data_IF_730022130025
#
_entry.id   IF_730022130025
#
_cell.length_a   1.000
_cell.length_b   1.000
_cell.length_c   1.000
_cell.angle_alpha   90.00
_cell.angle_beta   90.00
_cell.angle_gamma   90.00
#
_symmetry.space_group_name_H-M   'P 1'
#
loop_
_entity.id
_entity.type
_entity.pdbx_description
1 polymer ?
#
# COMPACT_ATOMS: atom_id res chain seq x y z
N UNK A 1 54.57 9.26 -5.13
CA UNK A 1 53.25 8.85 -5.45
C UNK A 1 52.95 7.96 -4.50
N UNK A 2 52.99 7.16 -3.98
CA UNK A 2 52.20 6.02 -3.18
C UNK A 2 51.77 6.56 -2.08
N UNK A 3 51.91 8.18 -1.27
CA UNK A 3 51.57 8.27 -0.31
C UNK A 3 50.20 9.21 -0.52
N UNK A 4 49.85 9.67 -1.88
CA UNK A 4 48.72 10.27 -2.42
C UNK A 4 47.89 9.16 -2.84
N UNK A 5 48.00 7.81 -2.95
CA UNK A 5 47.02 6.89 -3.51
C UNK A 5 46.54 6.68 -1.87
N UNK A 6 47.14 5.99 -0.44
CA UNK A 6 46.93 5.86 0.19
C UNK A 6 45.42 7.25 1.24
N UNK A 7 45.48 8.17 0.93
CA UNK A 7 44.74 9.06 1.04
C UNK A 7 43.53 9.09 0.57
N UNK A 8 43.73 9.18 -0.54
CA UNK A 8 42.34 9.22 -1.93
C UNK A 8 41.60 7.89 -1.19
N UNK A 9 42.00 6.97 -0.73
CA UNK A 9 41.72 5.40 -0.28
C UNK A 9 40.61 5.29 0.71
N UNK A 10 41.30 6.52 1.97
CA UNK A 10 40.68 6.42 3.21
C UNK A 10 39.87 7.63 3.16
N UNK A 11 39.81 8.56 2.82
CA UNK A 11 38.60 10.00 2.19
C UNK A 11 37.60 8.77 1.94
N UNK A 12 37.57 7.92 0.63
CA UNK A 12 36.24 7.05 -0.06
C UNK A 12 35.67 6.43 0.89
N UNK A 13 36.50 5.63 1.87
CA UNK A 13 36.07 4.96 2.77
C UNK A 13 34.98 5.48 3.95
N UNK A 14 35.23 6.83 4.30
CA UNK A 14 34.76 7.33 5.62
C UNK A 14 33.36 7.90 4.72
N UNK A 15 32.98 8.16 3.87
CA UNK A 15 31.83 8.36 3.21
C UNK A 15 30.92 7.45 2.85
N UNK A 16 30.92 6.06 3.56
CA UNK A 16 30.36 4.64 2.76
C UNK A 16 29.66 3.95 4.06
N UNK A 17 30.71 5.05 5.28
CA UNK A 17 29.79 4.56 6.82
C UNK A 17 28.80 5.68 7.54
N UNK A 18 28.04 6.75 6.80
CA UNK A 18 26.87 6.81 7.11
C UNK A 18 25.92 6.86 6.43
N UNK A 19 24.97 6.15 6.34
CA UNK A 19 24.16 5.75 5.31
C UNK A 19 22.87 6.76 6.22
N UNK A 20 22.51 7.71 5.34
CA UNK A 20 21.15 8.51 6.04
C UNK A 20 19.88 7.71 6.54
N UNK A 21 18.96 7.67 7.09
CA UNK A 21 17.24 7.33 7.19
C UNK A 21 17.11 7.98 5.58
N UNK A 22 16.45 7.49 4.31
CA UNK A 22 15.55 7.78 3.31
C UNK A 22 14.20 7.39 3.81
N UNK A 23 13.52 8.15 2.98
CA UNK A 23 12.13 7.60 2.30
C UNK A 23 11.99 7.17 0.75
N UNK A 24 11.64 6.11 0.09
CA UNK A 24 11.65 6.22 -1.19
C UNK A 24 10.05 5.61 -1.15
N UNK A 25 8.95 6.40 -2.01
CA UNK A 25 7.73 6.41 -2.49
C UNK A 25 7.82 5.77 -3.54
N UNK A 26 6.96 4.19 -3.68
CA UNK A 26 6.95 3.64 -5.09
C UNK A 26 5.79 2.88 -5.05
N UNK A 27 4.83 3.54 -6.24
CA UNK A 27 3.23 3.12 -6.45
C UNK A 27 3.42 2.19 -7.66
N UNK A 28 3.09 0.51 -7.02
CA UNK A 28 3.48 -0.63 -7.57
C UNK A 28 2.00 -0.61 -8.26
N UNK A 29 1.74 -0.25 -9.98
CA UNK A 29 0.70 -0.95 -10.63
C UNK A 29 1.04 -1.96 -11.25
N UNK A 30 1.82 -2.95 -10.58
CA UNK A 30 1.57 -4.62 -11.41
C UNK A 30 2.66 -5.64 -10.00
N UNK A 31 1.83 -6.57 -10.52
CA UNK A 31 2.31 -7.64 -9.86
C UNK A 31 2.39 -9.14 -10.64
N UNK A 32 3.43 -9.66 -9.94
CA UNK A 32 3.45 -11.01 -10.65
C UNK A 32 3.09 -12.43 -9.31
N UNK A 33 2.37 -13.12 -9.53
CA UNK A 33 1.92 -14.19 -8.64
C UNK A 33 2.65 -15.32 -9.20
N UNK A 34 3.23 -15.96 -8.34
CA UNK A 34 2.94 -17.40 -8.34
C UNK A 34 2.07 -18.05 -7.79
N UNK A 35 1.51 -19.45 -8.38
CA UNK A 35 0.67 -20.49 -8.29
C UNK A 35 0.84 -21.42 -9.00
N UNK A 36 -0.58 -22.09 -8.49
CA UNK A 36 -1.07 -23.57 -9.50
C UNK A 36 -2.67 -23.60 -9.42
N UNK A 37 -2.73 -24.15 -10.62
CA UNK A 37 -4.06 -24.56 -10.97
C UNK A 37 -4.20 -26.27 -11.32
N UNK A 38 -5.21 -26.77 -10.34
CA UNK A 38 -5.44 -28.59 -10.06
C UNK A 38 -3.71 -29.07 -10.24
N UNK A 39 -3.13 -28.62 -8.88
CA UNK A 39 -1.42 -28.95 -9.06
C UNK A 39 -0.65 -28.40 -9.71
N UNK A 40 -0.95 -27.83 -11.18
CA UNK A 40 -0.05 -27.32 -12.25
C UNK A 40 0.67 -25.83 -12.06
N UNK A 41 1.89 -25.52 -12.01
CA UNK A 41 2.24 -24.53 -11.74
C UNK A 41 1.82 -23.51 -12.57
N UNK A 42 1.49 -21.85 -12.31
CA UNK A 42 1.76 -20.95 -13.10
C UNK A 42 2.16 -19.52 -12.46
N UNK A 43 2.17 -18.85 -13.13
CA UNK A 43 2.94 -17.75 -13.01
C UNK A 43 1.38 -16.72 -13.89
N UNK A 44 1.55 -15.63 -13.25
CA UNK A 44 -0.17 -14.94 -13.64
C UNK A 44 1.12 -13.12 -13.53
N UNK A 45 0.83 -11.94 -14.40
CA UNK A 45 1.04 -11.01 -14.41
C UNK A 45 0.27 -10.20 -14.29
N UNK A 46 -0.09 -9.28 -13.36
CA UNK A 46 -1.43 -8.35 -13.53
C UNK A 46 -1.20 -7.24 -13.23
N UNK A 47 -1.84 -5.78 -14.01
CA UNK A 47 -1.69 -4.63 -13.92
C UNK A 47 -2.91 -4.04 -13.21
N UNK A 48 -2.84 -3.06 -12.52
CA UNK A 48 -3.72 -1.90 -12.81
C UNK A 48 -4.26 -1.05 -13.90
N UNK A 49 -5.50 -1.18 -13.91
CA UNK A 49 -6.33 -0.84 -14.99
C UNK A 49 -7.41 0.23 -15.08
N UNK A 50 -6.97 0.77 -13.90
CA UNK A 50 -8.45 2.29 -13.45
C UNK A 50 -9.04 1.51 -12.51
N UNK A 51 -9.34 2.39 -11.86
CA UNK A 51 -10.69 2.27 -10.45
C UNK A 51 -11.86 1.96 -11.34
N UNK A 52 -12.58 1.48 -10.37
CA UNK A 52 -13.72 0.22 -11.05
C UNK A 52 -14.99 1.36 -11.02
N UNK A 53 -14.55 2.36 -9.71
CA UNK A 53 -15.92 3.17 -9.65
C UNK A 53 -15.49 4.50 -8.47
N UNK A 54 -15.59 4.51 -7.12
CA UNK A 54 -15.35 5.61 -6.33
C UNK A 54 -14.28 4.86 -5.09
N UNK A 55 -14.04 3.40 -5.08
CA UNK A 55 -13.01 2.94 -3.84
C UNK A 55 -11.75 2.67 -4.62
N UNK A 56 -10.54 2.76 -3.78
CA UNK A 56 -9.73 2.59 -4.93
C UNK A 56 -8.95 0.82 -4.03
N UNK A 57 -9.88 0.29 -3.08
CA UNK A 57 -9.61 -0.94 -3.14
C UNK A 57 -10.79 -1.67 -4.33
N UNK A 58 -11.21 -1.20 -5.03
CA UNK A 58 -12.27 -1.38 -6.50
C UNK A 58 -11.66 -0.72 -7.75
N UNK A 59 -10.81 -2.12 -8.17
CA UNK A 59 -10.24 -1.28 -9.50
C UNK A 59 -10.09 -2.48 -10.60
N UNK A 60 -10.24 -2.08 -11.64
CA UNK A 60 -9.98 -3.29 -12.80
C UNK A 60 -8.70 -3.39 -13.00
N UNK A 61 -8.28 -4.76 -13.28
CA UNK A 61 -6.89 -5.65 -13.24
C UNK A 61 -7.04 -6.08 -15.19
N UNK A 62 -5.81 -6.15 -15.48
CA UNK A 62 -5.45 -6.67 -16.91
C UNK A 62 -4.28 -7.60 -16.60
N UNK A 63 -4.22 -8.65 -17.51
CA UNK A 63 -3.22 -8.87 -17.13
C UNK A 63 -3.09 -10.23 -18.00
N UNK A 64 -2.10 -11.26 -17.89
CA UNK A 64 -2.18 -12.58 -18.00
C UNK A 64 -1.61 -13.71 -17.50
N UNK A 65 -1.82 -15.05 -17.58
CA UNK A 65 -1.43 -16.11 -16.98
C UNK A 65 -0.51 -16.91 -17.67
N UNK A 66 -0.09 -18.21 -17.08
CA UNK A 66 0.27 -19.30 -18.04
C UNK A 66 0.76 -20.10 -17.40
N UNK A 67 1.16 -21.34 -17.96
CA UNK A 67 1.48 -22.69 -17.26
C UNK A 67 3.04 -22.55 -17.20
N UNK A 68 3.73 -23.07 -16.45
CA UNK A 68 5.01 -23.00 -16.52
C UNK A 68 5.70 -23.66 -17.00
N UNK A 69 4.99 -24.84 -17.41
CA UNK A 69 5.45 -26.06 -18.49
C UNK A 69 5.79 -25.30 -19.92
N UNK A 70 4.54 -24.46 -20.35
CA UNK A 70 4.12 -24.35 -21.87
C UNK A 70 4.48 -22.57 -22.32
N UNK A 71 4.54 -21.72 -21.10
CA UNK A 71 4.85 -20.07 -21.34
C UNK A 71 3.88 -19.79 -22.54
N UNK A 72 2.70 -20.12 -22.77
CA UNK A 72 1.68 -19.55 -22.99
C UNK A 72 0.74 -18.93 -23.14
N UNK A 73 1.11 -17.37 -22.80
CA UNK A 73 -0.10 -16.15 -22.30
C UNK A 73 -1.07 -16.34 -22.72
N UNK A 74 -2.20 -16.40 -21.50
CA UNK A 74 -3.43 -16.47 -21.67
C UNK A 74 -3.86 -15.10 -21.02
N UNK A 75 -4.59 -14.37 -21.56
CA UNK A 75 -4.91 -13.02 -21.15
C UNK A 75 -5.71 -12.87 -20.47
N UNK A 76 -6.04 -11.85 -19.45
CA UNK A 76 -7.12 -11.48 -18.54
C UNK A 76 -7.50 -10.18 -18.15
N UNK A 77 -8.64 -10.31 -18.09
CA UNK A 77 -9.46 -8.96 -17.57
C UNK A 77 -10.05 -9.26 -16.34
N UNK A 78 -10.51 -8.22 -15.48
CA UNK A 78 -11.55 -8.92 -14.02
C UNK A 78 -11.36 -7.25 -13.27
N UNK A 79 -11.78 -7.84 -12.10
CA UNK A 79 -12.16 -6.97 -10.70
C UNK A 79 -11.22 -7.30 -9.68
N UNK A 80 -10.60 -6.56 -8.94
CA UNK A 80 -9.86 -6.64 -7.43
C UNK A 80 -11.16 -5.94 -6.59
N UNK A 81 -11.36 -6.58 -5.75
CA UNK A 81 -12.74 -5.88 -4.70
C UNK A 81 -12.68 -6.46 -3.62
N UNK A 82 -11.50 -5.83 -2.91
CA UNK A 82 -11.69 -5.43 -1.53
C UNK A 82 -11.18 -7.42 -0.66
N UNK A 83 -10.06 -7.74 -1.98
CA UNK A 83 -9.29 -9.37 -1.24
C UNK A 83 -9.88 -10.08 -2.17
N UNK A 84 -10.97 -9.92 -2.91
CA UNK A 84 -11.64 -11.07 -4.12
C UNK A 84 -10.96 -10.53 -5.46
N UNK A 85 -10.23 -11.43 -5.94
CA UNK A 85 -9.99 -11.33 -7.20
C UNK A 85 -10.21 -12.32 -8.40
N UNK A 86 -11.33 -11.05 -9.20
CA UNK A 86 -12.27 -11.84 -10.35
C UNK A 86 -11.72 -11.83 -11.29
N UNK A 87 -11.02 -12.59 -12.50
CA UNK A 87 -10.68 -12.82 -13.20
C UNK A 87 -11.33 -13.26 -14.76
N UNK A 88 -10.96 -12.61 -16.07
CA UNK A 88 -11.80 -13.50 -16.97
C UNK A 88 -10.65 -13.53 -18.03
N UNK A 89 -10.93 -14.77 -19.03
CA UNK A 89 -10.58 -14.85 -20.25
C UNK A 89 -11.89 -15.20 -21.58
N UNK A 90 -11.97 -13.64 -22.18
CA UNK A 90 -12.80 -13.89 -23.43
C UNK A 90 -12.66 -14.44 -24.53
N UNK A 91 -11.10 -15.18 -24.54
CA UNK A 91 -10.84 -15.65 -26.07
C UNK A 91 -10.56 -15.05 -26.95
N UNK A 92 -10.95 -15.04 -27.80
CA UNK A 92 -10.69 -14.31 -29.39
C UNK A 92 -11.30 -13.40 -29.30
N UNK A 93 -12.12 -13.17 -28.27
CA UNK A 93 -12.83 -11.53 -28.07
C UNK A 93 -12.18 -10.79 -26.91
N UNK A 94 -11.32 -11.11 -26.30
CA UNK A 94 -10.52 -10.65 -25.56
C UNK A 94 -10.69 -9.07 -25.38
N UNK A 95 -9.72 -8.52 -26.31
CA UNK A 95 -9.26 -6.76 -26.72
C UNK A 95 -11.24 -6.02 -26.27
N UNK A 96 -12.05 -6.76 -26.91
CA UNK A 96 -13.42 -5.96 -27.26
C UNK A 96 -14.56 -6.27 -26.11
N UNK A 97 -14.44 -7.75 -25.67
CA UNK A 97 -15.39 -7.77 -24.55
C UNK A 97 -14.57 -7.03 -23.26
N UNK A 98 -13.40 -6.76 -23.02
CA UNK A 98 -12.36 -6.26 -21.69
C UNK A 98 -13.32 -4.67 -22.17
N UNK A 99 -13.21 -4.40 -22.94
CA UNK A 99 -13.56 -2.65 -22.71
C UNK A 99 -15.26 -3.03 -22.58
N UNK A 100 -16.01 -3.46 -22.90
CA UNK A 100 -17.32 -3.67 -22.83
C UNK A 100 -17.72 -4.22 -21.62
N UNK A 101 -17.09 -4.82 -21.00
CA UNK A 101 -16.83 -5.30 -19.59
C UNK A 101 -16.62 -4.24 -18.56
N UNK A 102 -15.76 -3.25 -18.80
CA UNK A 102 -15.36 -2.10 -17.66
C UNK A 102 -16.09 -1.11 -17.86
N UNK A 103 -16.38 -0.77 -19.46
CA UNK A 103 -18.06 0.25 -19.75
C UNK A 103 -19.16 -0.32 -19.00
N UNK A 104 -19.55 -1.64 -18.52
CA UNK A 104 -20.59 -1.91 -17.68
C UNK A 104 -20.57 -1.63 -16.18
N UNK A 105 -19.15 -1.36 -15.63
CA UNK A 105 -18.96 -1.53 -14.03
C UNK A 105 -18.40 -0.51 -13.79
N UNK A 106 -19.57 0.72 -13.62
CA UNK A 106 -19.29 2.12 -13.33
C UNK A 106 -19.93 2.42 -11.91
N UNK A 107 -20.65 1.73 -11.54
CA UNK A 107 -20.99 1.52 -9.78
C UNK A 107 -20.32 0.73 -8.86
N UNK A 108 -20.54 0.72 -7.28
CA UNK A 108 -20.67 -0.48 -6.32
C UNK A 108 -21.22 -1.50 -6.72
N UNK A 109 -23.31 -0.86 -6.95
CA UNK A 109 -23.44 -2.02 -7.35
C UNK A 109 -22.95 -3.11 -8.52
N UNK A 110 -22.49 -2.19 -9.23
CA UNK A 110 -22.19 -3.39 -11.04
C UNK A 110 -20.99 -3.97 -10.75
N UNK A 111 -19.99 -3.25 -9.40
CA UNK A 111 -18.90 -4.33 -9.01
C UNK A 111 -19.50 -5.51 -8.41
N UNK A 112 -20.70 -5.57 -7.48
CA UNK A 112 -21.24 -6.55 -6.63
C UNK A 112 -21.59 -7.50 -7.78
N UNK A 113 -21.79 -7.19 -9.23
CA UNK A 113 -22.93 -7.60 -10.46
C UNK A 113 -21.31 -8.04 -11.43
N UNK A 114 -20.06 -7.92 -10.88
CA UNK A 114 -18.78 -7.97 -12.04
C UNK A 114 -19.32 -9.46 -12.40
N UNK A 115 -19.53 -10.79 -11.73
CA UNK A 115 -19.56 -12.07 -12.46
C UNK A 115 -21.15 -12.69 -13.25
N UNK A 116 -22.07 -11.72 -13.00
CA UNK A 116 -22.80 -11.53 -13.70
C UNK A 116 -22.80 -11.08 -15.44
N UNK A 117 -22.61 -9.97 -15.26
CA UNK A 117 -21.81 -9.17 -16.19
C UNK A 117 -20.36 -9.62 -16.97
N UNK A 118 -20.13 -10.29 -16.45
CA UNK A 118 -19.06 -11.47 -17.17
C UNK A 118 -19.21 -12.23 -18.17
N UNK A 119 -20.48 -13.27 -17.27
CA UNK A 119 -20.96 -14.41 -17.96
C UNK A 119 -21.81 -14.05 -19.35
N UNK A 120 -22.24 -12.75 -19.68
CA UNK A 120 -23.29 -11.94 -20.15
C UNK A 120 -22.21 -12.05 -21.77
N UNK A 121 -21.25 -11.85 -21.44
CA UNK A 121 -19.70 -11.83 -22.70
C UNK A 121 -19.34 -13.26 -22.74
N UNK A 122 -19.66 -14.80 -22.04
CA UNK A 122 -19.27 -15.40 -22.21
C UNK A 122 -17.60 -15.97 -22.43
N UNK A 123 -17.62 -15.45 -21.45
CA UNK A 123 -15.88 -16.02 -20.78
C UNK A 123 -15.54 -17.43 -21.51
N UNK A 124 -14.49 -17.88 -22.00
CA UNK A 124 -13.66 -19.17 -22.38
C UNK A 124 -13.73 -19.71 -20.56
N UNK A 125 -12.96 -18.82 -19.72
CA UNK A 125 -12.36 -18.94 -18.39
C UNK A 125 -12.62 -17.91 -17.74
N UNK A 126 -12.78 -18.56 -16.20
CA UNK A 126 -12.97 -17.57 -15.47
C UNK A 126 -12.39 -18.01 -13.85
N UNK A 127 -11.77 -17.07 -13.21
CA UNK A 127 -10.66 -17.32 -12.22
C UNK A 127 -11.56 -16.64 -11.02
N UNK A 128 -11.65 -17.32 -9.69
CA UNK A 128 -11.72 -16.33 -8.82
C UNK A 128 -10.76 -16.63 -7.37
N UNK A 129 -10.23 -15.83 -6.98
CA UNK A 129 -9.49 -15.71 -5.76
C UNK A 129 -10.26 -14.90 -4.57
N UNK A 130 -10.10 -15.23 -3.36
CA UNK A 130 -11.01 -14.89 -1.93
C UNK A 130 -9.56 -14.88 -0.92
N UNK A 131 -9.18 -13.82 -0.34
CA UNK A 131 -8.29 -13.92 0.73
C UNK A 131 -9.45 -14.16 1.74
N UNK A 132 -9.64 -15.31 2.32
CA UNK A 132 -10.47 -15.61 3.40
C UNK A 132 -9.44 -16.41 4.39
N UNK A 133 -9.68 -15.37 5.70
CA UNK A 133 -8.84 -15.16 6.61
C UNK A 133 -7.06 -15.17 6.57
N UNK A 134 -6.52 -14.27 7.08
CA UNK A 134 -5.51 -13.61 7.08
C UNK A 134 -4.02 -14.96 7.65
N UNK A 135 -4.55 -16.27 8.00
CA UNK A 135 -3.61 -17.03 8.62
C UNK A 135 -2.92 -17.85 7.45
N UNK A 136 -2.77 -18.16 6.43
CA UNK A 136 -2.39 -18.77 5.64
C UNK A 136 -1.42 -17.95 4.25
N UNK A 137 0.01 -18.46 3.95
CA UNK A 137 0.61 -17.91 3.42
C UNK A 137 0.13 -17.99 1.53
N UNK A 138 -1.01 -18.65 1.61
CA UNK A 138 -1.59 -18.73 -0.04
C UNK A 138 -2.99 -18.73 0.09
N UNK A 139 -3.03 -17.67 -0.72
CA UNK A 139 -4.89 -17.53 -1.65
C UNK A 139 -5.57 -18.34 -2.08
N UNK A 140 -6.52 -18.96 -1.40
CA UNK A 140 -7.44 -20.01 -2.27
C UNK A 140 -8.14 -19.69 -3.91
N UNK A 141 -8.54 -20.28 -4.45
CA UNK A 141 -9.51 -19.75 -5.50
C UNK A 141 -9.80 -21.04 -6.05
N UNK A 142 -10.65 -20.99 -7.18
CA UNK A 142 -11.13 -22.09 -8.40
C UNK A 142 -10.91 -21.01 -9.50
N UNK A 143 -10.60 -22.17 -10.37
CA UNK A 143 -11.01 -21.31 -11.82
C UNK A 143 -11.77 -23.13 -12.70
N UNK A 144 -13.14 -22.36 -13.58
CA UNK A 144 -14.14 -22.38 -14.13
C UNK A 144 -13.66 -22.39 -15.15
N UNK A 145 -13.90 -23.54 -16.54
CA UNK A 145 -13.17 -24.26 -17.53
C UNK A 145 -14.31 -24.80 -17.98
N UNK A 146 -15.00 -24.74 -19.11
CA UNK A 146 -15.86 -25.90 -19.95
C UNK A 146 -16.55 -26.53 -18.80
N UNK A 147 -17.15 -25.79 -17.78
CA UNK A 147 -18.33 -25.98 -16.96
C UNK A 147 -17.32 -27.50 -15.76
N UNK A 148 -16.54 -27.33 -15.92
CA UNK A 148 -15.35 -27.75 -14.60
C UNK A 148 -15.37 -26.96 -13.96
N UNK A 149 -15.10 -27.18 -12.70
CA UNK A 149 -14.27 -26.38 -11.58
C UNK A 149 -12.92 -27.17 -11.35
N UNK A 150 -12.00 -26.33 -11.09
CA UNK A 150 -10.77 -26.88 -10.68
C UNK A 150 -10.05 -26.10 -9.69
N UNK A 151 -9.25 -27.02 -8.77
CA UNK A 151 -8.60 -25.84 -7.31
C UNK A 151 -7.51 -24.98 -7.86
N UNK A 152 -7.41 -23.69 -7.55
CA UNK A 152 -6.39 -22.56 -8.05
C UNK A 152 -5.67 -22.04 -6.28
N UNK A 153 -4.42 -21.76 -6.48
CA UNK A 153 -3.95 -21.18 -5.37
C UNK A 153 -2.78 -20.68 -5.76
N UNK A 154 -2.62 -18.57 -5.02
CA UNK A 154 -1.39 -17.82 -5.52
C UNK A 154 -1.00 -18.42 -3.88
N UNK A 155 0.49 -18.16 -4.09
CA UNK A 155 1.77 -18.58 -3.03
C UNK A 155 2.13 -17.40 -2.72
N UNK A 156 1.23 -16.37 -2.13
CA UNK A 156 1.00 -15.37 -1.35
C UNK A 156 0.10 -15.19 -0.43
N UNK A 157 0.17 -14.35 0.75
CA UNK A 157 -0.68 -14.62 1.82
C UNK A 157 -1.35 -12.97 1.36
N UNK A 158 -0.80 -12.12 0.06
CA UNK A 158 -0.92 -10.58 -0.31
C UNK A 158 -1.12 -10.67 -1.75
N UNK A 159 -2.41 -10.25 -2.21
CA UNK A 159 -2.67 -10.23 -3.79
C UNK A 159 -2.88 -8.95 -4.32
N UNK A 160 -2.79 -7.88 -3.84
CA UNK A 160 -3.23 -6.70 -4.16
C UNK A 160 -2.18 -6.46 -5.02
N UNK A 161 -2.55 -5.54 -5.92
CA UNK A 161 -2.40 -5.43 -7.58
C UNK A 161 -1.77 -3.76 -7.33
N UNK A 162 -1.93 -2.87 -6.97
CA UNK A 162 -2.26 -1.75 -6.55
C UNK A 162 -1.74 -1.30 -5.43
N UNK A 163 -0.37 -0.97 -5.01
CA UNK A 163 -0.01 -0.72 -3.64
C UNK A 163 1.01 0.75 -3.52
N UNK A 164 0.70 1.42 -2.58
CA UNK A 164 1.24 2.48 -2.32
C UNK A 164 2.34 1.97 -1.46
N UNK A 165 3.29 1.36 -1.88
CA UNK A 165 4.90 1.20 -1.37
C UNK A 165 5.47 2.53 -0.43
N UNK A 166 5.81 2.78 0.80
CA UNK A 166 6.81 3.55 1.18
C UNK A 166 8.11 3.06 2.09
N UNK A 167 8.99 2.86 1.49
CA UNK A 167 10.32 2.17 1.92
C UNK A 167 11.05 3.17 2.82
N UNK A 168 11.59 2.81 3.86
CA UNK A 168 12.41 3.24 4.58
C UNK A 168 13.63 2.93 4.61
N UNK A 169 14.55 3.45 4.21
CA UNK A 169 15.81 2.95 4.20
C UNK A 169 17.02 3.64 5.10
N UNK A 170 16.90 2.48 6.05
CA UNK A 170 17.75 2.61 7.54
C UNK A 170 19.40 2.22 7.13
N UNK A 171 20.06 3.36 8.60
CA UNK A 171 21.32 2.22 8.26
C UNK A 171 21.53 0.43 7.53
N UNK A 172 22.76 0.70 7.70
CA UNK A 172 23.31 -0.84 7.13
C UNK A 172 22.20 -1.19 6.19
N UNK A 173 22.02 -0.58 5.43
CA UNK A 173 21.14 -0.81 4.14
C UNK A 173 19.94 -1.64 4.57
N UNK A 174 18.95 -1.94 5.65
CA UNK A 174 18.14 -2.31 6.13
C UNK A 174 16.66 -1.44 5.56
N UNK A 175 16.07 -1.96 4.90
CA UNK A 175 15.27 -2.07 3.94
C UNK A 175 13.97 -1.96 5.25
N UNK A 176 12.89 -1.29 5.05
CA UNK A 176 11.67 -1.78 5.41
C UNK A 176 10.17 -1.05 4.77
N UNK A 177 9.45 -1.42 4.39
CA UNK A 177 7.85 -1.02 4.05
C UNK A 177 7.05 -0.83 4.54
N UNK A 178 6.68 0.45 5.28
CA UNK A 178 5.67 1.06 5.85
C UNK A 178 4.09 0.74 5.71
N UNK A 179 3.81 0.23 4.52
CA UNK A 179 2.97 -1.00 3.78
C UNK A 179 2.77 -1.60 4.78
N UNK A 180 3.53 -2.73 5.35
CA UNK A 180 3.43 -3.73 5.87
C UNK A 180 2.83 -3.29 7.18
N UNK A 181 2.57 -2.07 8.07
CA UNK A 181 2.38 -1.73 9.23
C UNK A 181 1.75 -0.86 9.82
N UNK A 182 1.81 0.65 8.60
CA UNK A 182 1.29 1.72 8.98
C UNK A 182 0.10 1.53 8.60
N UNK A 183 -0.64 1.97 7.31
CA UNK A 183 -1.59 2.42 6.65
C UNK A 183 -1.61 1.52 5.20
N UNK A 184 -2.34 1.34 4.48
CA UNK A 184 -2.65 1.57 2.86
C UNK A 184 -2.77 2.63 2.25
N UNK A 185 -2.75 3.56 2.91
CA UNK A 185 -2.96 5.04 2.15
C UNK A 185 -2.05 5.89 1.79
N UNK A 186 -0.54 5.49 2.23
CA UNK A 186 0.68 6.18 1.84
C UNK A 186 0.27 7.24 2.27
N UNK A 187 0.73 8.49 1.55
CA UNK A 187 1.01 9.63 1.62
C UNK A 187 2.03 10.10 3.14
N UNK A 188 3.12 9.16 3.44
CA UNK A 188 3.57 9.29 4.10
C UNK A 188 5.04 10.99 3.98
N UNK A 189 5.87 11.33 4.42
CA UNK A 189 6.74 11.90 3.97
C UNK A 189 7.93 12.15 5.66
N UNK A 190 9.04 11.84 4.98
CA UNK A 190 9.95 11.82 5.95
C UNK A 190 10.61 13.26 6.66
N UNK A 191 10.79 13.46 7.78
CA UNK A 191 10.35 14.81 8.10
C UNK A 191 11.62 15.11 8.99
N UNK A 192 12.32 14.06 10.14
CA UNK A 192 13.20 13.58 10.96
C UNK A 192 13.61 12.62 11.43
N UNK A 193 14.96 12.24 11.80
CA UNK A 193 15.32 11.06 12.32
C UNK A 193 16.40 11.08 13.85
N UNK A 194 16.43 10.18 14.98
CA UNK A 194 16.98 10.60 15.92
C UNK A 194 17.64 9.29 15.99
N UNK A 195 18.94 8.91 16.11
CA UNK A 195 19.76 7.94 16.99
C UNK A 195 20.47 8.11 17.81
N UNK A 196 19.61 7.60 18.87
CA UNK A 196 20.10 7.68 20.67
C UNK A 196 20.69 6.44 20.86
N UNK A 197 21.71 6.37 22.06
CA UNK A 197 22.50 5.05 22.38
C UNK A 197 21.42 4.06 22.34
N UNK A 198 20.12 4.69 23.09
CA UNK A 198 19.26 3.02 23.67
C UNK A 198 17.95 2.77 22.71
N UNK A 199 17.81 4.05 21.55
CA UNK A 199 16.58 4.28 20.89
C UNK A 199 16.85 4.96 19.49
N UNK A 200 16.27 4.70 18.70
CA UNK A 200 15.65 5.18 17.20
C UNK A 200 14.71 5.44 17.27
N UNK A 201 14.18 6.43 16.06
CA UNK A 201 12.88 6.86 16.01
C UNK A 201 12.70 7.89 14.82
N UNK A 202 11.98 7.54 13.95
CA UNK A 202 11.60 7.73 12.71
C UNK A 202 10.52 8.68 12.94
N UNK A 203 10.43 10.09 12.60
CA UNK A 203 9.33 11.20 12.42
C UNK A 203 8.90 10.97 10.81
N UNK A 204 7.37 10.89 10.78
CA UNK A 204 6.84 10.86 9.56
C UNK A 204 5.42 12.10 9.56
N UNK A 205 5.62 12.54 8.43
CA UNK A 205 4.22 13.50 8.24
C UNK A 205 3.68 12.79 7.26
N UNK A 206 2.19 12.77 7.68
CA UNK A 206 1.51 12.03 6.49
C UNK A 206 0.29 12.99 6.05
N UNK A 207 -0.50 12.87 4.90
CA UNK A 207 -1.26 13.43 4.30
C UNK A 207 -2.10 12.47 3.49
N UNK A 208 -3.28 11.97 3.52
CA UNK A 208 -3.82 11.28 2.39
C UNK A 208 -4.95 11.00 2.93
N UNK A 209 -6.30 10.62 2.11
CA UNK A 209 -7.76 10.52 2.01
C UNK A 209 -8.38 9.60 2.86
N UNK A 210 -9.51 10.44 4.06
CA UNK A 210 -10.07 9.85 4.93
C UNK A 210 -11.01 8.58 4.81
N UNK A 211 -10.97 8.62 3.21
CA UNK A 211 -11.84 6.96 3.05
C UNK A 211 -11.01 7.01 1.40
N UNK A 212 -10.74 5.36 1.37
CA UNK A 212 -10.48 4.81 0.32
C UNK A 212 -11.65 4.80 -0.79
N UNK A 213 -12.66 4.83 0.07
CA UNK A 213 -14.18 4.54 -0.65
C UNK A 213 -14.85 6.34 -0.55
N UNK A 214 -14.10 6.75 -1.95
CA UNK A 214 -14.11 8.04 -2.31
C UNK A 214 -16.07 8.47 -2.01
N UNK A 215 -16.73 7.47 -2.24
CA UNK A 215 -18.27 7.72 -2.15
C UNK A 215 -18.48 7.21 -0.61
N UNK A 216 -18.15 7.12 0.00
CA UNK A 216 -18.41 6.90 1.33
C UNK A 216 -18.75 8.11 2.33
N UNK A 217 -18.55 7.92 3.74
CA UNK A 217 -18.14 9.12 4.87
C UNK A 217 -16.98 9.72 4.60
N UNK A 218 -16.67 10.95 4.85
CA UNK A 218 -15.51 11.77 4.64
C UNK A 218 -14.71 11.75 3.07
N UNK A 219 -15.40 10.68 2.23
CA UNK A 219 -14.51 10.32 0.57
C UNK A 219 -14.49 11.58 -0.04
N UNK A 220 -14.64 12.78 -0.17
CA UNK A 220 -14.34 14.08 -0.58
C UNK A 220 -13.78 14.97 0.52
N UNK A 221 -13.34 14.19 1.62
CA UNK A 221 -13.02 15.62 2.34
C UNK A 221 -11.14 15.75 2.03
N UNK A 222 -10.63 16.45 3.10
CA UNK A 222 -9.26 17.30 2.74
C UNK A 222 -8.51 16.14 3.11
N UNK A 223 -8.72 15.25 3.77
CA UNK A 223 -7.73 14.11 4.17
C UNK A 223 -8.00 13.84 5.63
N UNK A 224 -6.74 13.02 5.81
CA UNK A 224 -6.31 12.68 7.12
C UNK A 224 -4.87 13.38 6.91
N UNK A 225 -4.64 14.24 8.16
CA UNK A 225 -3.10 14.79 8.01
C UNK A 225 -2.57 14.76 9.82
N UNK A 226 -1.46 14.57 9.70
CA UNK A 226 -0.92 13.53 11.35
C UNK A 226 0.54 13.66 11.38
N UNK A 227 1.22 13.36 12.40
CA UNK A 227 2.61 12.65 12.30
C UNK A 227 2.57 11.04 13.13
N UNK A 228 3.62 10.48 12.31
CA UNK A 228 4.01 9.09 12.93
C UNK A 228 4.88 8.94 13.07
N UNK A 229 5.42 8.41 14.24
CA UNK A 229 6.74 8.51 15.25
C UNK A 229 7.02 6.51 15.22
N UNK A 230 7.80 6.24 14.51
CA UNK A 230 8.37 4.78 14.86
C UNK A 230 9.46 4.96 15.55
N UNK A 231 9.04 3.46 16.06
CA UNK A 231 10.00 3.38 17.29
C UNK A 231 11.49 1.93 16.76
N UNK A 232 11.96 2.28 17.04
CA UNK A 232 13.60 0.55 16.42
C UNK A 232 14.35 0.88 17.65
N UNK A 233 14.79 -0.07 17.61
CA UNK A 233 15.98 -1.15 18.83
C UNK A 233 17.10 -0.16 18.15
N UNK A 234 18.49 0.06 18.84
CA UNK A 234 19.74 0.75 18.84
C UNK A 234 20.17 -0.03 17.08
N UNK A 235 19.79 -1.14 17.03
CA UNK A 235 20.15 -1.54 15.45
C UNK A 235 19.32 -1.47 14.64
N UNK A 236 17.97 -0.93 14.79
CA UNK A 236 17.36 -0.35 13.55
C UNK A 236 16.18 -1.54 13.58
N UNK A 237 15.71 -2.74 14.19
CA UNK A 237 14.93 -3.46 14.71
C UNK A 237 13.18 -2.61 15.02
N UNK A 238 12.67 -2.90 13.75
CA UNK A 238 11.18 -2.08 14.24
C UNK A 238 10.34 -2.66 15.31
N UNK A 239 9.64 -1.92 16.19
CA UNK A 239 9.35 -2.04 17.60
C UNK A 239 7.36 -2.07 17.09
N UNK A 240 7.21 -0.04 16.66
CA UNK A 240 5.87 -0.01 17.12
C UNK A 240 6.00 1.51 16.44
N UNK A 241 4.82 1.97 16.17
CA UNK A 241 4.47 3.10 15.79
C UNK A 241 3.51 3.82 16.43
N UNK A 242 3.24 4.89 16.99
CA UNK A 242 2.69 5.97 17.37
C UNK A 242 2.16 6.80 16.24
N UNK A 243 0.62 7.25 16.43
CA UNK A 243 -0.03 8.24 15.16
C UNK A 243 -0.93 9.34 15.73
N UNK A 244 -0.69 10.63 15.51
CA UNK A 244 -1.02 11.92 15.75
C UNK A 244 -1.76 12.52 14.65
N UNK A 245 -2.88 12.43 15.16
CA UNK A 245 -4.29 13.48 14.30
C UNK A 245 -3.82 14.99 14.51
N UNK A 246 -3.49 15.82 13.43
CA UNK A 246 -3.94 17.18 13.42
C UNK A 246 -4.96 17.45 12.52
N UNK A 247 -5.57 16.89 11.51
CA UNK A 247 -6.89 17.11 11.02
C UNK A 247 -7.27 15.49 10.43
N UNK A 248 -8.55 15.45 10.68
CA UNK A 248 -9.39 14.19 10.22
C UNK A 248 -10.94 14.61 10.49
N UNK A 249 -11.22 13.55 8.95
CA UNK A 249 -12.47 14.15 8.99
C UNK A 249 -13.55 12.84 9.59
N UNK A 250 -12.61 11.68 9.60
CA UNK A 250 -13.42 10.40 10.53
C UNK A 250 -13.74 11.20 12.22
N UNK A 251 -12.79 11.51 12.41
CA UNK A 251 -12.68 12.32 14.15
C UNK A 251 -13.20 13.21 14.47
N UNK A 252 -13.29 14.25 13.74
CA UNK A 252 -14.13 15.57 13.27
C UNK A 252 -13.10 16.06 14.37
N UNK A 253 -12.04 16.37 13.72
CA UNK A 253 -10.57 16.72 14.16
C UNK A 253 -10.44 18.66 13.04
N UNK A 254 -10.86 19.44 13.15
CA UNK A 254 -10.44 20.65 12.59
C UNK A 254 -10.28 21.92 13.39
N UNK A 255 -10.06 22.54 12.88
CA UNK A 255 -9.46 24.16 13.47
C UNK A 255 -8.34 24.36 14.04
N UNK A 256 -7.62 23.41 13.81
CA UNK A 256 -6.37 23.39 14.60
C UNK A 256 -5.40 24.86 14.45
N UNK A 257 -5.25 24.87 16.14
CA UNK A 257 -3.84 26.29 16.07
C UNK A 257 -2.79 25.98 15.80
N UNK A 258 -2.11 26.08 14.57
CA UNK A 258 -0.69 26.25 14.65
C UNK A 258 0.61 27.11 15.37
N UNK A 259 1.06 26.64 16.27
CA UNK A 259 2.28 27.37 16.21
C UNK A 259 3.76 27.07 16.28
N UNK A 260 4.39 27.78 15.61
CA UNK A 260 6.11 27.22 15.84
C UNK A 260 7.20 28.20 16.74
N UNK A 261 8.27 27.15 16.93
CA UNK A 261 8.70 27.76 18.31
C UNK A 261 9.85 28.32 17.50
N UNK A 262 10.66 30.14 17.54
CA UNK A 262 11.15 30.72 17.13
C UNK A 262 12.56 30.12 16.66
N UNK A 263 13.01 28.99 17.05
CA UNK A 263 13.95 28.29 16.66
C UNK A 263 13.86 27.24 15.16
N UNK A 264 12.40 26.78 15.24
CA UNK A 264 11.23 26.30 14.39
C UNK A 264 11.72 24.57 14.24
N UNK A 265 13.04 23.70 15.53
CA UNK A 265 13.25 22.83 15.60
C UNK A 265 11.58 22.22 16.72
N UNK A 266 10.60 23.17 16.93
CA UNK A 266 9.60 22.70 17.86
C UNK A 266 7.89 23.29 17.10
N UNK A 267 6.92 22.49 16.75
CA UNK A 267 5.75 22.75 16.35
C UNK A 267 4.68 22.42 17.25
N UNK A 268 3.91 23.19 17.72
CA UNK A 268 2.64 22.66 18.65
C UNK A 268 1.52 23.20 17.89
N UNK A 269 0.13 21.97 18.24
CA UNK A 269 -0.71 22.19 17.79
C UNK A 269 -2.21 21.97 18.86
N UNK A 270 -2.58 23.16 18.71
CA UNK A 270 -3.67 22.85 19.61
C UNK A 270 -5.07 22.44 18.94
N UNK A 271 -5.24 21.56 19.61
CA UNK A 271 -6.62 20.62 19.23
C UNK A 271 -8.05 20.95 19.66
N UNK A 272 -8.81 21.55 19.14
CA UNK A 272 -10.24 21.33 20.50
C UNK A 272 -10.75 20.09 20.42
N UNK A 273 -11.69 19.77 21.32
CA UNK A 273 -12.59 19.09 21.17
C UNK A 273 -13.32 18.38 20.38
N UNK A 274 -12.92 17.05 19.91
CA UNK A 274 -13.99 16.45 19.14
C UNK A 274 -14.87 15.61 19.83
N UNK A 275 -15.76 15.06 19.13
CA UNK A 275 -16.75 13.65 19.70
C UNK A 275 -15.85 12.87 20.11
N UNK A 276 -14.95 12.45 19.64
CA UNK A 276 -14.14 11.13 20.67
C UNK A 276 -12.80 11.48 21.18
N UNK A 277 -12.20 12.81 21.69
CA UNK A 277 -11.17 13.22 21.90
C UNK A 277 -11.29 14.69 22.95
N UNK A 278 -10.53 14.77 24.00
CA UNK A 278 -11.03 15.87 24.65
C UNK A 278 -10.01 16.70 24.21
N UNK A 279 -10.19 18.15 24.36
CA UNK A 279 -8.84 19.25 23.71
C UNK A 279 -7.12 18.52 24.42
N UNK A 280 -6.89 18.97 23.71
CA UNK A 280 -5.28 18.52 23.85
C UNK A 280 -4.10 19.29 23.09
N UNK A 281 -3.46 19.38 23.14
CA UNK A 281 -2.27 19.92 22.69
C UNK A 281 -0.57 18.89 22.49
N UNK A 282 -0.55 19.24 21.06
CA UNK A 282 0.14 17.85 20.36
C UNK A 282 1.85 19.33 20.21
N UNK A 283 2.97 18.87 20.50
CA UNK A 283 4.22 19.08 20.49
C UNK A 283 4.70 18.12 19.86
N UNK A 284 5.46 18.76 18.48
CA UNK A 284 6.22 17.91 17.99
C UNK A 284 7.14 18.17 17.65
N UNK A 285 8.41 17.57 18.47
CA UNK A 285 10.04 18.06 18.42
C UNK A 285 10.74 17.49 17.03
N UNK A 286 10.71 18.14 16.25
CA UNK A 286 11.76 17.82 15.28
C UNK A 286 13.18 16.92 14.92
N UNK A 287 13.64 17.81 16.39
CA UNK A 287 15.27 17.30 16.25
C UNK A 287 15.69 15.95 16.63
N UNK A 288 14.53 15.51 17.91
CA UNK A 288 14.32 14.41 18.78
C UNK A 288 13.39 13.75 18.13
N UNK A 289 12.86 13.66 17.02
CA UNK A 289 12.04 12.79 16.15
C UNK A 289 10.96 12.16 17.31
N UNK A 290 10.23 13.40 17.90
CA UNK A 290 8.70 13.02 18.55
C UNK A 290 7.92 13.79 18.82
N UNK A 291 6.52 13.57 19.38
CA UNK A 291 5.42 13.96 19.15
C UNK A 291 5.07 14.08 20.81
N UNK A 292 4.88 14.26 22.00
CA UNK A 292 4.12 14.76 22.99
C UNK A 292 2.51 15.13 23.03
N UNK A 293 1.93 14.34 23.40
CA UNK A 293 0.19 14.68 23.73
C UNK A 293 -0.15 14.98 24.97
N UNK A 294 -0.24 16.66 25.10
CA UNK A 294 -0.79 16.88 26.31
C UNK A 294 -2.65 17.92 26.64
N UNK A 295 -3.01 17.10 27.98
CA UNK A 295 -4.03 18.21 28.03
C UNK A 295 -3.63 19.50 28.47
#
# INVERSE_FOLDING_TARGET
MKKLFTVFFFLSLTFFLCQKVELKKVTDSSQIFKGEIAGVPITMQLHFAGIADCSLYQYFVDGWYYYDKYQKKIPLTGVYDYGKLSLYNFGAKQKINSKIFKEKITSPQTVEKTNETAQLLAPKEYISFNQQEAKENAIQGSIYLDKKTHPARLFTGNDMIYRYNNYLILPNNKKINTFDFINQYGGNELVSYTSEENRNRVLLYFEHSSNLNACGRCGASEGEKGYRVLYFTKDWNYKNYEEFLIESCLENVYDVTKTKSKDRQTIRYKIAKSDTTPAHTLTVDLKNASVVKSK
#
